data_IF_031563349427
#
_entry.id   IF_031563349427
#
_cell.length_a   1.000
_cell.length_b   1.000
_cell.length_c   1.000
_cell.angle_alpha   90.00
_cell.angle_beta   90.00
_cell.angle_gamma   90.00
#
_symmetry.space_group_name_H-M   'P 1'
#
loop_
_entity.id
_entity.type
_entity.pdbx_description
1 polymer ?
#
# COMPACT_ATOMS: atom_id res chain seq x y z
N UNK A 1 -7.23 -34.45 11.60
CA UNK A 1 -8.12 -34.21 10.65
C UNK A 1 -8.60 -32.99 11.30
N UNK A 2 -8.31 -31.55 10.81
CA UNK A 2 -9.25 -30.38 10.55
C UNK A 2 -9.53 -30.03 9.47
N UNK A 3 -10.68 -30.13 9.41
CA UNK A 3 -11.80 -29.75 8.11
C UNK A 3 -12.42 -28.71 8.90
N UNK A 4 -12.18 -27.11 8.15
CA UNK A 4 -12.77 -25.76 8.50
C UNK A 4 -11.72 -24.97 7.69
N UNK A 5 -11.89 -25.52 6.54
CA UNK A 5 -11.27 -25.16 5.26
C UNK A 5 -10.93 -23.19 5.17
N UNK A 6 -12.15 -22.44 5.72
CA UNK A 6 -12.51 -21.20 5.16
C UNK A 6 -11.62 -20.16 6.22
N UNK A 7 -11.78 -20.52 7.71
CA UNK A 7 -11.31 -19.92 8.79
C UNK A 7 -9.92 -19.65 9.28
N UNK A 8 -8.98 -21.09 8.78
CA UNK A 8 -7.62 -21.47 9.11
C UNK A 8 -7.20 -21.00 8.19
N UNK A 9 -7.35 -20.39 6.31
CA UNK A 9 -7.43 -19.62 5.21
C UNK A 9 -7.50 -18.31 5.42
N UNK A 10 -8.00 -17.80 6.33
CA UNK A 10 -8.61 -16.44 6.97
C UNK A 10 -7.11 -16.18 8.17
N UNK A 11 -6.95 -16.66 8.80
CA UNK A 11 -6.14 -16.69 9.80
C UNK A 11 -4.32 -16.70 9.34
N UNK A 12 -4.34 -17.38 8.27
CA UNK A 12 -2.60 -17.57 7.69
C UNK A 12 -2.90 -16.31 6.83
N UNK A 13 -3.71 -15.60 6.28
CA UNK A 13 -3.94 -14.31 5.24
C UNK A 13 -3.49 -13.47 6.14
N UNK A 14 -4.31 -13.35 7.11
CA UNK A 14 -4.35 -11.67 8.23
C UNK A 14 -2.72 -12.14 9.26
N UNK A 15 -2.53 -13.13 9.76
CA UNK A 15 -0.82 -13.46 9.94
C UNK A 15 0.00 -12.91 9.54
N UNK A 16 -0.13 -13.06 8.03
CA UNK A 16 0.83 -13.01 6.83
C UNK A 16 1.07 -11.59 6.91
N UNK A 17 -0.16 -11.28 6.17
CA UNK A 17 -0.24 -9.61 6.61
C UNK A 17 0.55 -9.01 7.64
N UNK A 18 0.10 -9.42 8.87
CA UNK A 18 0.69 -8.45 9.99
C UNK A 18 1.88 -8.98 9.77
N UNK A 19 2.64 -9.91 9.52
CA UNK A 19 4.27 -9.96 9.73
C UNK A 19 4.94 -9.34 8.65
N UNK A 20 3.94 -9.32 7.28
CA UNK A 20 4.79 -8.09 6.33
C UNK A 20 4.20 -6.81 6.70
N UNK A 21 3.65 -6.37 7.55
CA UNK A 21 3.18 -4.95 7.40
C UNK A 21 4.18 -4.85 8.47
N UNK A 22 4.43 -5.59 9.52
CA UNK A 22 5.62 -5.01 10.22
C UNK A 22 7.12 -5.17 9.61
N UNK A 23 7.07 -6.11 8.77
CA UNK A 23 8.29 -5.83 7.70
C UNK A 23 8.47 -4.76 6.91
N UNK A 24 7.09 -3.85 6.45
CA UNK A 24 7.72 -3.02 5.49
C UNK A 24 7.78 -1.74 6.51
N UNK A 25 7.45 -1.74 7.72
CA UNK A 25 7.53 -0.86 8.62
C UNK A 25 9.61 -0.68 8.93
N UNK A 26 10.05 -1.76 8.88
CA UNK A 26 11.32 -1.67 9.12
C UNK A 26 11.95 -0.86 7.82
N UNK A 27 11.41 -1.64 7.04
CA UNK A 27 11.76 -0.99 5.26
C UNK A 27 12.05 0.30 5.19
N UNK A 28 10.84 0.86 5.73
CA UNK A 28 10.68 2.41 5.46
C UNK A 28 11.28 3.23 6.28
N UNK A 29 11.72 2.28 7.62
CA UNK A 29 12.78 3.36 8.41
C UNK A 29 14.12 3.16 7.94
N UNK A 30 14.67 1.73 7.49
CA UNK A 30 15.94 1.93 6.16
C UNK A 30 15.73 3.24 5.30
N UNK A 31 14.61 3.57 4.62
CA UNK A 31 14.64 4.51 3.65
C UNK A 31 14.85 5.81 4.40
N UNK A 32 14.32 6.09 5.61
CA UNK A 32 14.44 7.66 6.15
C UNK A 32 15.84 7.62 6.60
N UNK A 33 16.32 6.76 7.55
CA UNK A 33 18.02 6.68 7.54
C UNK A 33 18.80 6.91 6.17
N UNK A 34 18.59 6.01 4.69
CA UNK A 34 19.20 6.10 3.82
C UNK A 34 19.13 7.95 3.72
N UNK A 35 17.66 8.19 3.33
CA UNK A 35 17.50 9.88 3.42
C UNK A 35 18.44 10.72 4.00
N UNK A 36 18.27 10.82 5.29
CA UNK A 36 19.18 11.59 6.33
C UNK A 36 20.81 11.53 6.36
N UNK A 37 21.15 9.93 5.41
CA UNK A 37 22.55 10.04 5.10
C UNK A 37 22.61 10.05 3.68
N UNK A 38 21.99 11.01 3.35
CA UNK A 38 22.39 11.33 1.91
C UNK A 38 22.34 10.55 0.93
N UNK A 39 21.96 9.29 0.93
CA UNK A 39 22.18 8.15 0.06
C UNK A 39 21.09 7.86 -1.08
N UNK A 40 21.35 8.81 -2.29
CA UNK A 40 20.32 8.74 -3.25
C UNK A 40 19.94 7.18 -3.57
N UNK A 41 21.26 5.76 -3.90
CA UNK A 41 20.95 4.74 -4.29
C UNK A 41 20.12 4.08 -3.66
N UNK A 42 20.22 4.32 -2.00
CA UNK A 42 20.08 3.61 -1.01
C UNK A 42 18.54 3.49 -0.90
N UNK A 43 17.98 4.79 -0.79
CA UNK A 43 17.03 5.28 -0.78
C UNK A 43 15.86 5.12 -2.04
N UNK A 44 16.70 4.91 -3.23
CA UNK A 44 15.60 4.49 -4.52
C UNK A 44 15.62 2.78 -4.12
N UNK A 45 16.95 1.92 -3.87
CA UNK A 45 16.32 0.29 -4.06
C UNK A 45 15.48 0.23 -2.76
N UNK A 46 15.52 1.04 -1.58
CA UNK A 46 14.54 0.42 -0.08
C UNK A 46 13.62 0.58 -0.70
N UNK A 47 13.14 2.00 -1.43
CA UNK A 47 12.00 2.74 -2.06
C UNK A 47 11.21 1.45 -3.00
N UNK A 48 11.67 0.91 -4.10
CA UNK A 48 11.22 0.00 -4.68
C UNK A 48 10.92 -1.00 -4.20
N UNK A 49 11.80 -1.60 -3.29
CA UNK A 49 11.59 -2.66 -2.24
C UNK A 49 10.63 -2.57 -1.08
N UNK A 50 10.24 -1.28 -1.22
CA UNK A 50 8.98 -1.19 -0.61
C UNK A 50 7.51 -1.19 -1.20
N UNK A 51 7.63 -0.45 -2.23
CA UNK A 51 6.59 -0.73 -3.58
C UNK A 51 6.39 -2.10 -4.22
N UNK A 52 7.12 -2.61 -3.91
CA UNK A 52 7.15 -4.15 -4.51
C UNK A 52 5.92 -5.45 -3.30
N UNK A 53 6.76 -4.70 -2.26
CA UNK A 53 6.13 -5.49 -1.22
C UNK A 53 4.53 -5.00 -1.37
N UNK A 54 4.26 -3.88 -0.93
CA UNK A 54 2.85 -3.11 -1.11
C UNK A 54 2.34 -3.93 -2.22
N UNK A 55 2.56 -4.04 -3.53
CA UNK A 55 2.21 -4.99 -4.67
C UNK A 55 1.71 -6.94 -3.68
N UNK A 56 2.89 -7.11 -3.47
CA UNK A 56 2.89 -8.29 -2.93
C UNK A 56 1.98 -8.65 -2.07
N UNK A 57 1.79 -7.88 -1.26
CA UNK A 57 0.49 -7.67 0.19
C UNK A 57 -0.76 -7.56 -0.55
N UNK A 58 -1.15 -6.85 -1.68
CA UNK A 58 -2.42 -6.99 -2.18
C UNK A 58 -2.62 -8.35 -3.15
N UNK A 59 -1.47 -8.81 -3.69
CA UNK A 59 -1.92 -10.25 -4.20
C UNK A 59 -1.94 -11.31 -2.60
N UNK A 60 -1.49 -11.20 -1.33
CA UNK A 60 -1.78 -12.26 -0.83
C UNK A 60 -3.37 -11.84 -0.21
N UNK A 61 -3.67 -10.63 -0.29
CA UNK A 61 -4.88 -10.01 0.57
C UNK A 61 -6.13 -10.75 -0.74
N UNK A 62 -6.09 -10.90 -1.90
CA UNK A 62 -6.29 -11.56 -2.97
C UNK A 62 -6.91 -12.63 -2.77
N UNK A 63 -6.36 -13.67 -1.69
CA UNK A 63 -6.47 -14.81 -1.48
C UNK A 63 -8.21 -15.04 -0.61
N UNK A 64 -8.65 -14.11 -0.01
CA UNK A 64 -9.84 -14.60 0.93
C UNK A 64 -11.09 -13.23 0.86
N UNK A 65 -11.98 -13.91 0.55
CA UNK A 65 -13.57 -12.85 0.02
C UNK A 65 -12.82 -11.38 1.54
N UNK A 66 -12.95 -11.90 3.11
CA UNK A 66 -12.96 -11.07 3.70
C UNK A 66 -11.43 -10.05 3.30
N UNK A 67 -11.01 -10.11 2.71
CA UNK A 67 -9.68 -8.72 2.44
C UNK A 67 -9.81 -7.81 1.03
N UNK A 68 -11.17 -8.30 0.46
CA UNK A 68 -11.50 -7.68 -1.02
C UNK A 68 -12.14 -6.15 -1.00
N UNK A 69 -11.68 -5.19 -1.72
CA UNK A 69 -12.52 -4.21 -1.28
C UNK A 69 -13.67 -4.19 -2.44
N UNK A 70 -14.10 -4.87 -3.58
CA UNK A 70 -14.87 -5.31 -4.32
C UNK A 70 -16.04 -5.61 -3.71
N UNK A 71 -16.55 -6.38 -2.69
CA UNK A 71 -17.56 -6.64 -1.84
C UNK A 71 -18.12 -5.12 -1.08
N UNK A 72 -17.53 -4.50 -0.51
CA UNK A 72 -17.36 -2.97 -0.28
C UNK A 72 -18.27 -2.19 -1.29
N UNK A 73 -17.87 -1.68 -2.48
CA UNK A 73 -17.96 -1.04 -3.11
C UNK A 73 -19.10 -1.61 -3.72
N UNK A 74 -19.85 -2.57 -3.96
CA UNK A 74 -20.55 -3.00 -5.01
C UNK A 74 -21.90 -3.43 -4.02
N UNK A 75 -21.55 -3.28 -2.81
CA UNK A 75 -22.73 -3.23 -1.63
C UNK A 75 -22.99 -1.94 -1.34
N UNK A 76 -22.09 -1.14 -1.45
CA UNK A 76 -22.53 0.77 -1.53
C UNK A 76 -23.93 0.93 -2.74
N UNK A 77 -23.64 0.53 -3.99
CA UNK A 77 -23.74 0.28 -5.32
C UNK A 77 -25.38 -0.22 -5.21
N UNK A 78 -25.46 -1.34 -4.95
CA UNK A 78 -26.65 -1.92 -4.59
C UNK A 78 -27.57 -1.03 -3.84
N UNK A 79 -27.31 -0.14 -3.12
CA UNK A 79 -28.22 0.88 -2.11
C UNK A 79 -28.88 1.72 -3.32
N UNK A 80 -28.23 1.81 -4.37
CA UNK A 80 -29.13 3.09 -5.60
C UNK A 80 -30.53 2.61 -5.84
N UNK A 81 -31.28 3.65 -6.24
CA UNK A 81 -32.39 3.80 -7.00
C UNK A 81 -32.26 4.06 -8.36
N UNK A 82 -31.15 4.64 -8.52
CA UNK A 82 -30.88 5.35 -9.51
C UNK A 82 -29.62 5.19 -10.01
N UNK A 83 -28.88 5.58 -11.38
CA UNK A 83 -27.06 5.80 -11.83
C UNK A 83 -26.77 6.86 -10.83
N UNK A 84 -27.50 8.23 -11.08
CA UNK A 84 -26.61 9.26 -10.19
C UNK A 84 -26.43 8.93 -8.94
N UNK A 85 -27.50 8.05 -7.74
CA UNK A 85 -27.63 7.58 -6.60
C UNK A 85 -26.18 6.62 -6.45
N UNK A 86 -25.91 5.58 -7.69
CA UNK A 86 -25.20 4.95 -7.35
C UNK A 86 -23.25 5.30 -7.32
N UNK A 87 -23.42 6.39 -8.40
CA UNK A 87 -22.32 7.37 -8.60
C UNK A 87 -21.62 7.71 -7.02
N UNK A 88 -22.97 8.57 -6.63
CA UNK A 88 -22.54 9.28 -5.34
C UNK A 88 -22.47 8.21 -4.25
N UNK A 89 -23.16 6.99 -4.31
CA UNK A 89 -22.41 6.05 -3.32
C UNK A 89 -21.26 5.07 -3.19
N UNK A 90 -20.84 4.66 -4.41
CA UNK A 90 -19.87 4.68 -4.51
C UNK A 90 -18.83 5.58 -4.30
N UNK A 91 -18.82 6.88 -4.45
CA UNK A 91 -17.83 7.60 -3.85
C UNK A 91 -18.21 7.60 -2.53
N UNK A 92 -18.88 8.18 -1.80
CA UNK A 92 -19.31 8.07 -0.14
C UNK A 92 -18.45 7.02 0.19
N UNK A 93 -18.40 5.80 0.17
CA UNK A 93 -18.21 4.24 0.28
C UNK A 93 -16.39 4.36 -0.29
N UNK A 94 -15.75 5.10 -1.02
CA UNK A 94 -14.46 4.90 -1.25
C UNK A 94 -13.86 6.48 -0.53
N UNK A 95 -15.18 7.48 0.06
CA UNK A 95 -14.33 8.54 0.61
C UNK A 95 -14.04 7.91 2.51
N UNK A 96 -15.09 7.18 2.57
CA UNK A 96 -15.18 6.59 3.93
C UNK A 96 -13.89 5.68 4.32
N UNK A 97 -13.12 5.09 3.60
CA UNK A 97 -11.70 4.74 3.82
C UNK A 97 -10.51 5.20 2.89
N UNK A 98 -10.81 6.79 2.50
CA UNK A 98 -9.75 7.11 2.19
C UNK A 98 -9.76 8.52 2.98
N UNK A 99 -10.03 9.69 2.41
CA UNK A 99 -9.67 11.19 2.54
C UNK A 99 -10.90 11.57 3.78
N UNK A 100 -12.05 10.81 3.86
CA UNK A 100 -12.78 10.97 4.95
C UNK A 100 -14.13 11.92 4.99
N UNK A 101 -13.07 13.18 4.74
CA UNK A 101 -14.39 14.79 4.99
C UNK A 101 -12.95 15.52 3.71
N UNK A 102 -13.77 16.45 3.35
CA UNK A 102 -13.01 17.54 2.29
C UNK A 102 -11.60 18.19 2.57
N UNK A 103 -11.59 18.14 1.57
CA UNK A 103 -9.71 18.71 1.68
C UNK A 103 -9.79 19.96 0.39
N UNK A 104 -8.74 20.45 0.84
CA UNK A 104 -8.02 21.69 0.04
C UNK A 104 -6.89 21.31 -1.60
N UNK A 105 -6.80 21.47 -2.41
CA UNK A 105 -5.74 21.32 -3.22
C UNK A 105 -3.94 20.96 -2.49
N UNK A 106 -4.18 21.52 -1.35
CA UNK A 106 -2.71 21.04 -0.33
C UNK A 106 -3.18 20.63 0.79
N UNK A 107 -4.36 21.25 1.26
CA UNK A 107 -4.67 20.30 2.56
C UNK A 107 -5.48 19.30 2.78
N UNK A 108 -4.81 18.06 3.24
CA UNK A 108 -6.28 16.73 3.30
C UNK A 108 -6.95 17.42 4.99
N UNK A 109 -8.03 16.31 4.41
CA UNK A 109 -8.97 16.60 5.56
C UNK A 109 -8.15 15.94 7.26
N UNK A 110 -8.15 16.21 8.53
CA UNK A 110 -8.02 15.65 9.30
C UNK A 110 -8.16 14.36 9.60
N UNK A 111 -9.16 13.98 8.91
CA UNK A 111 -9.48 12.38 9.32
C UNK A 111 -9.14 11.36 7.99
N UNK A 112 -8.37 12.11 7.35
CA UNK A 112 -7.63 11.37 6.34
C UNK A 112 -6.67 9.97 6.50
N UNK A 113 -7.18 8.58 6.35
CA UNK A 113 -6.79 7.37 6.15
C UNK A 113 -7.89 7.18 7.81
N UNK A 114 -8.57 7.74 8.41
CA UNK A 114 -8.87 6.80 9.56
C UNK A 114 -10.02 5.50 9.51
N UNK A 115 -10.39 5.68 8.20
CA UNK A 115 -11.49 4.33 7.51
C UNK A 115 -10.70 3.94 7.21
N UNK A 116 -8.48 3.51 7.23
CA UNK A 116 -8.37 2.57 6.85
C UNK A 116 -8.37 1.19 6.49
N UNK A 117 -7.81 0.97 5.66
CA UNK A 117 -8.39 -0.89 5.17
C UNK A 117 -6.97 -1.34 4.76
N UNK A 118 -6.96 -2.78 4.86
CA UNK A 118 -5.69 -3.76 4.18
C UNK A 118 -6.63 -4.67 3.71
N UNK A 119 -7.01 -3.59 2.38
CA UNK A 119 -8.47 -4.37 1.32
C UNK A 119 -7.05 -4.70 0.16
N UNK A 120 -7.42 -6.06 -0.65
CA UNK A 120 -6.74 -5.89 -2.41
C UNK A 120 -7.69 -5.32 -3.28
N UNK A 121 -6.31 -4.74 -3.80
CA UNK A 121 -7.35 -3.53 -4.70
C UNK A 121 -7.02 -1.94 -4.17
N UNK A 122 -6.94 -2.25 -2.73
CA UNK A 122 -6.87 -0.48 -2.11
C UNK A 122 -5.61 -0.13 -1.74
N UNK A 123 -4.41 -1.86 -1.67
CA UNK A 123 -3.06 -1.56 -1.99
C UNK A 123 -2.41 -1.34 -3.09
N UNK A 124 -3.03 -1.76 -3.78
CA UNK A 124 -2.11 -1.46 -5.43
C UNK A 124 -2.46 -0.10 -6.38
N UNK A 125 -3.96 0.25 -5.69
CA UNK A 125 -4.58 1.43 -6.50
C UNK A 125 -4.56 2.72 -5.41
N UNK A 126 -4.52 2.70 -4.18
CA UNK A 126 -4.40 3.74 -3.34
C UNK A 126 -3.33 4.21 -2.82
N UNK A 127 -3.26 3.37 -1.85
CA UNK A 127 -1.39 3.10 -1.03
C UNK A 127 -0.56 3.03 -1.85
N UNK A 128 -0.62 2.16 -2.29
CA UNK A 128 1.29 2.15 -3.08
C UNK A 128 1.63 3.44 -4.35
N UNK A 129 0.92 4.25 -4.76
CA UNK A 129 0.94 5.12 -5.49
C UNK A 129 1.16 6.56 -4.63
N UNK A 130 0.69 6.46 -3.58
CA UNK A 130 0.67 7.62 -2.74
C UNK A 130 2.39 7.58 -2.07
N UNK A 131 2.61 6.07 -1.46
CA UNK A 131 4.06 5.85 -1.09
C UNK A 131 5.04 6.27 -2.61
N UNK A 132 4.65 5.98 -3.94
CA UNK A 132 5.77 6.19 -4.83
C UNK A 132 6.09 7.83 -5.19
N UNK A 133 4.76 8.52 -4.95
CA UNK A 133 4.78 9.82 -5.17
C UNK A 133 5.95 10.90 -3.47
N UNK A 134 5.94 9.98 -2.67
CA UNK A 134 6.76 10.34 -1.11
C UNK A 134 8.37 9.67 -1.59
N UNK A 135 8.71 8.81 -1.99
CA UNK A 135 9.98 8.03 -2.58
C UNK A 135 10.29 9.32 -3.37
N UNK A 136 9.47 9.31 -4.56
CA UNK A 136 10.49 10.67 -5.53
C UNK A 136 10.38 11.53 -5.19
N UNK A 137 9.72 12.35 -4.46
CA UNK A 137 10.10 13.57 -3.33
C UNK A 137 11.46 13.56 -2.75
N UNK A 138 11.40 12.46 -2.18
CA UNK A 138 12.67 12.17 -1.54
C UNK A 138 14.27 11.78 -2.28
N UNK A 139 13.86 11.31 -3.56
CA UNK A 139 14.65 10.85 -4.15
C UNK A 139 15.47 12.47 -4.97
N UNK A 140 13.98 13.41 -5.20
CA UNK A 140 14.36 14.36 -5.99
C UNK A 140 15.01 15.46 -5.11
N UNK A 141 14.82 15.54 -4.19
CA UNK A 141 15.49 16.44 -3.21
C UNK A 141 16.81 16.10 -2.48
N UNK A 142 17.13 14.99 -2.60
CA UNK A 142 18.67 14.39 -2.55
C UNK A 142 19.19 15.19 -3.48
N UNK A 143 18.83 14.30 -4.76
CA UNK A 143 19.42 14.84 -6.31
C UNK A 143 19.69 16.16 -6.38
N UNK A 144 18.89 16.90 -6.09
CA UNK A 144 18.90 18.76 -6.37
C UNK A 144 19.37 19.56 -5.42
N UNK A 145 19.51 19.14 -3.87
CA UNK A 145 20.25 19.36 -2.76
C UNK A 145 19.37 20.24 -2.20
N UNK A 146 17.73 20.46 -2.14
CA UNK A 146 17.10 21.41 -1.94
C UNK A 146 16.08 20.71 -1.16
N UNK A 147 15.66 21.36 -0.60
CA UNK A 147 14.33 20.66 0.58
C UNK A 147 13.25 20.13 -0.08
N UNK A 148 12.85 18.89 0.88
CA UNK A 148 11.83 18.32 0.74
C UNK A 148 10.67 18.92 0.04
N UNK A 149 9.84 19.19 -1.35
CA UNK A 149 9.13 20.26 -1.67
C UNK A 149 7.53 19.84 -1.06
N UNK A 150 7.13 20.00 -0.08
CA UNK A 150 6.05 19.77 0.96
C UNK A 150 4.81 19.95 -0.03
N UNK A 151 4.58 21.41 -0.48
CA UNK A 151 3.28 21.62 -1.03
C UNK A 151 2.84 21.25 -2.00
N UNK A 152 4.47 21.00 -3.18
CA UNK A 152 4.28 19.82 -4.29
C UNK A 152 3.30 18.64 -4.12
N UNK A 153 4.35 18.11 -3.31
CA UNK A 153 3.84 16.73 -2.74
C UNK A 153 2.49 16.38 -1.94
N UNK A 154 2.43 17.69 -1.60
CA UNK A 154 1.18 17.72 -1.32
C UNK A 154 -0.43 17.51 -2.23
N UNK A 155 -0.19 18.81 -3.10
CA UNK A 155 -0.78 19.28 -4.03
C UNK A 155 -0.93 17.70 -5.27
N UNK A 156 0.55 16.68 -5.29
CA UNK A 156 -0.06 15.63 -6.21
C UNK A 156 -0.52 14.51 -5.45
N UNK A 157 -0.14 14.09 -3.77
CA UNK A 157 -1.15 13.43 -3.30
C UNK A 157 -2.72 13.03 -3.03
N UNK A 158 -3.01 14.04 -3.05
CA UNK A 158 -4.52 14.89 -2.53
C UNK A 158 -5.04 14.41 -3.93
N UNK A 159 -4.54 15.28 -5.00
CA UNK A 159 -4.92 15.19 -6.28
C UNK A 159 -5.22 13.29 -6.63
N UNK A 160 -4.45 12.81 -6.47
CA UNK A 160 -4.21 10.71 -6.50
C UNK A 160 -5.44 10.83 -5.47
N UNK A 161 -5.65 11.18 -4.97
CA UNK A 161 -6.88 10.34 -3.86
C UNK A 161 -7.91 10.49 -4.14
N UNK A 162 -8.29 12.21 -4.56
CA UNK A 162 -9.49 12.59 -4.89
C UNK A 162 -9.63 12.25 -6.58
N UNK A 163 -9.11 11.30 -7.21
CA UNK A 163 -8.75 10.56 -8.48
C UNK A 163 -9.36 9.80 -8.12
N UNK A 164 -8.41 8.92 -7.47
CA UNK A 164 -9.09 7.08 -6.54
C UNK A 164 -10.45 7.22 -6.49
N UNK A 165 -10.88 8.31 -5.42
CA UNK A 165 -12.12 8.27 -4.98
C UNK A 165 -13.31 8.41 -6.02
N UNK A 166 -12.93 9.15 -7.35
CA UNK A 166 -13.87 9.63 -8.51
C UNK A 166 -13.98 8.65 -9.52
N UNK A 167 -12.97 7.76 -8.96
CA UNK A 167 -12.60 6.31 -10.06
C UNK A 167 -13.83 5.40 -9.79
N UNK A 168 -14.17 5.06 -11.41
CA UNK A 168 -15.28 4.05 -11.31
C UNK A 168 -14.65 2.44 -11.28
N UNK A 169 -13.36 2.49 -11.09
CA UNK A 169 -12.78 1.23 -11.62
C UNK A 169 -13.33 -0.25 -10.71
N UNK A 170 -13.63 -0.94 -11.22
CA UNK A 170 -14.20 -2.31 -10.35
C UNK A 170 -13.10 -2.96 -9.97
N UNK A 171 -13.41 -3.83 -8.61
CA UNK A 171 -12.58 -4.62 -8.14
C UNK A 171 -13.05 -5.76 -7.65
N UNK A 172 -12.56 -7.20 -7.65
CA UNK A 172 -13.18 -8.37 -7.96
C UNK A 172 -13.82 -8.25 -6.89
N UNK A 173 -15.21 -9.00 -7.01
CA UNK A 173 -15.59 -9.79 -5.36
C UNK A 173 -15.68 -11.27 -5.17
N UNK A 174 -14.80 -11.44 -5.84
CA UNK A 174 -14.27 -13.33 -5.60
C UNK A 174 -12.75 -13.55 -5.45
N UNK A 175 -12.59 -13.96 -4.03
CA UNK A 175 -11.24 -14.31 -3.87
C UNK A 175 -10.52 -15.65 -5.28
N UNK A 176 -9.44 -14.51 -5.56
CA UNK A 176 -8.66 -15.60 -6.15
C UNK A 176 -6.56 -15.64 -5.60
N UNK A 177 -6.33 -17.14 -5.94
CA UNK A 177 -5.17 -17.70 -5.72
C UNK A 177 -5.09 -18.60 -4.16
N UNK A 178 -4.16 -19.16 -4.13
CA UNK A 178 -3.74 -20.35 -2.79
C UNK A 178 -3.06 -19.95 -1.74
N UNK A 179 -3.80 -19.52 -0.76
CA UNK A 179 -3.24 -18.63 0.16
C UNK A 179 -1.90 -18.94 1.34
N UNK A 180 -1.83 -20.41 1.13
CA UNK A 180 -0.70 -20.95 1.62
C UNK A 180 0.41 -21.19 0.32
N UNK A 181 0.26 -21.32 -0.35
CA UNK A 181 1.46 -21.18 -1.34
C UNK A 181 1.59 -19.71 -1.84
N UNK A 182 1.00 -18.50 -1.67
CA UNK A 182 0.98 -17.12 -1.64
C UNK A 182 1.99 -16.65 0.01
N UNK A 183 1.17 -17.48 0.57
CA UNK A 183 1.97 -16.79 2.41
C UNK A 183 3.52 -18.00 2.62
N UNK A 184 3.89 -18.81 2.15
CA UNK A 184 4.86 -19.43 1.98
C UNK A 184 6.11 -18.51 0.94
N UNK A 185 5.83 -17.82 -0.53
CA UNK A 185 6.38 -17.47 -1.26
C UNK A 185 6.97 -16.07 -0.17
N UNK A 186 5.83 -15.21 0.09
CA UNK A 186 6.19 -14.18 1.13
C UNK A 186 6.84 -14.37 1.95
N UNK A 187 6.75 -15.15 2.88
CA UNK A 187 7.91 -16.07 3.69
C UNK A 187 9.25 -16.07 3.69
N UNK A 188 9.55 -16.59 2.40
CA UNK A 188 10.68 -17.04 1.82
C UNK A 188 11.19 -15.63 1.19
N UNK A 189 10.61 -14.78 0.19
CA UNK A 189 11.15 -13.73 -0.26
C UNK A 189 11.40 -12.87 0.73
N UNK A 190 10.86 -12.19 1.74
CA UNK A 190 10.70 -11.21 3.04
C UNK A 190 11.44 -11.72 4.11
N UNK A 191 11.07 -12.70 4.62
CA UNK A 191 11.45 -12.71 5.92
C UNK A 191 12.17 -13.66 6.32
N UNK A 192 12.38 -14.72 4.99
CA UNK A 192 13.45 -16.40 5.96
C UNK A 192 14.79 -15.63 5.69
N UNK A 193 15.17 -14.84 4.96
CA UNK A 193 16.62 -13.99 4.99
C UNK A 193 16.66 -12.59 5.63
N UNK A 194 16.22 -12.37 6.21
CA UNK A 194 16.08 -10.73 6.90
C UNK A 194 17.20 -10.58 7.81
N UNK A 195 17.79 -11.96 8.34
CA UNK A 195 19.03 -12.20 8.86
C UNK A 195 20.08 -11.86 8.30
N UNK A 196 20.54 -12.24 7.20
CA UNK A 196 21.13 -12.15 6.35
C UNK A 196 21.97 -11.32 5.49
N UNK A 197 21.03 -10.38 5.13
CA UNK A 197 21.40 -9.06 4.07
C UNK A 197 21.92 -7.58 4.69
N UNK A 198 22.07 -7.92 6.36
CA UNK A 198 22.87 -6.66 7.08
C UNK A 198 24.51 -6.76 7.05
N UNK A 199 25.01 -7.53 6.09
CA UNK A 199 26.22 -8.08 5.61
C UNK A 199 26.72 -7.69 4.15
N UNK A 200 25.55 -7.90 3.23
CA UNK A 200 26.08 -8.05 1.55
C UNK A 200 25.57 -6.52 1.13
N UNK A 201 24.99 -5.24 1.85
CA UNK A 201 24.95 -4.21 1.44
C UNK A 201 25.74 -3.14 1.85
N UNK A 202 27.00 -3.89 2.55
CA UNK A 202 28.46 -3.00 2.76
C UNK A 202 29.03 -3.67 1.65
N UNK A 203 29.48 -4.38 1.20
CA UNK A 203 30.35 -5.02 -0.04
C UNK A 203 30.20 -4.49 -1.29
N UNK A 204 29.26 -4.10 -1.48
CA UNK A 204 28.53 -3.50 -2.42
C UNK A 204 29.35 -1.52 -2.30
N UNK A 205 29.02 -1.22 -1.10
CA UNK A 205 29.15 0.35 -0.90
C UNK A 205 31.26 0.21 -0.96
N UNK A 206 31.59 -0.95 -0.43
CA UNK A 206 32.66 -0.76 -0.30
C UNK A 206 33.46 -1.23 -1.88
N UNK A 207 33.29 -1.64 -3.35
CA UNK A 207 34.05 -1.94 -3.96
C UNK A 207 33.99 -0.68 -5.37
N UNK A 208 33.71 0.03 -4.86
CA UNK A 208 33.51 2.07 -5.68
C UNK A 208 34.33 2.50 -5.33
N UNK A 209 35.63 2.37 -4.60
CA UNK A 209 36.60 3.40 -4.90
C UNK A 209 37.72 2.66 -5.73
#
# INVERSE_FOLDING_TARGET
MFLCGDIDRYDLVDLARQALAKYANNVFLRIIEAYQMNEVIRVTVYSQHFLDLVKDLDILLSCHNGFLLGPWLESAKHLAKDSDQEKQLEWNARTQISMWFDNTEVEASLLHDYGNKYWCGLLEDYYRPRAAIYFKYLIESLQTGKSFALVEWRREWIKLTNNWQSSRKTYSVKASGDALNISRWLYDKYLRNTNYRDQDTDSLASSSF
#
